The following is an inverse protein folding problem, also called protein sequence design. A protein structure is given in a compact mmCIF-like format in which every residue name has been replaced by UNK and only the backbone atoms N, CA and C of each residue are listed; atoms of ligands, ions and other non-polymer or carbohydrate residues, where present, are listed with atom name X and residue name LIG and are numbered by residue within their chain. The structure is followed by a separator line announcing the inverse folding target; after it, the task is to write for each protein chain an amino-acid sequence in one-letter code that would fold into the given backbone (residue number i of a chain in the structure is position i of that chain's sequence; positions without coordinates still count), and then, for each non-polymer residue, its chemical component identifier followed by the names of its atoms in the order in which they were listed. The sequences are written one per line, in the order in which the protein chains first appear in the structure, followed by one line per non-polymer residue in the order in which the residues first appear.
data_IF_924277385366
#
_entry.id   IF_924277385366
#
_cell.length_a   1.000
_cell.length_b   1.000
_cell.length_c   1.000
_cell.angle_alpha   90.00
_cell.angle_beta   90.00
_cell.angle_gamma   90.00
#
_symmetry.space_group_name_H-M   'P 1'
#
loop_
_entity.id
_entity.type
_entity.pdbx_description
1 polymer ?
#
# COMPACT_ATOMS: atom_id res chain seq x y z
N UNK A 1 5.47 -27.53 -1.97
CA UNK A 1 5.71 -26.27 -2.33
C UNK A 1 5.59 -24.90 -1.40
N UNK A 2 5.99 -24.28 -0.81
CA UNK A 2 5.65 -23.40 -0.02
C UNK A 2 5.15 -22.19 -1.40
N UNK A 3 3.72 -21.65 -1.46
CA UNK A 3 3.23 -20.61 -2.32
C UNK A 3 3.83 -19.29 -2.01
N UNK A 4 4.88 -18.84 -2.71
CA UNK A 4 5.82 -17.36 -1.95
C UNK A 4 5.15 -16.62 -2.95
N UNK A 5 4.27 -15.59 -2.36
CA UNK A 5 3.56 -14.76 -3.13
C UNK A 5 4.50 -13.10 -3.44
N UNK A 6 4.95 -12.48 -2.48
CA UNK A 6 6.22 -11.69 -2.28
C UNK A 6 7.68 -12.84 -2.06
N UNK A 7 8.41 -11.36 -3.02
CA UNK A 7 9.71 -11.84 -2.90
C UNK A 7 10.26 -10.71 -2.27
N UNK A 8 11.29 -11.10 -0.97
CA UNK A 8 12.25 -9.92 -0.54
C UNK A 8 13.32 -9.38 -1.72
N UNK A 9 13.45 -8.21 -1.57
CA UNK A 9 14.83 -7.55 -2.70
C UNK A 9 15.08 -6.62 -1.61
N UNK A 10 16.28 -6.88 -0.66
CA UNK A 10 16.87 -6.34 0.16
C UNK A 10 15.48 -5.51 1.14
N UNK A 11 15.26 -4.00 1.07
CA UNK A 11 14.16 -3.51 2.09
C UNK A 11 13.18 -3.49 1.27
N UNK A 12 12.28 -3.88 0.58
CA UNK A 12 11.46 -3.95 -0.24
C UNK A 12 10.63 -5.47 -0.52
N UNK A 13 9.74 -5.69 -1.05
CA UNK A 13 9.18 -6.72 -1.29
C UNK A 13 8.24 -6.44 -2.88
N UNK A 14 8.51 -7.43 -3.24
CA UNK A 14 8.20 -7.28 -4.83
C UNK A 14 7.12 -9.12 -4.93
N UNK A 15 5.41 -8.13 -5.37
CA UNK A 15 4.52 -9.22 -5.93
C UNK A 15 5.03 -10.30 -6.80
N UNK A 16 5.12 -11.74 -6.65
CA UNK A 16 5.85 -12.55 -7.53
C UNK A 16 4.30 -13.30 -7.74
N UNK A 17 3.35 -13.59 -7.10
CA UNK A 17 2.44 -14.55 -7.62
C UNK A 17 0.80 -13.32 -7.22
N UNK A 18 0.14 -14.35 -7.96
CA UNK A 18 -1.72 -13.27 -8.14
C UNK A 18 -1.95 -12.97 -7.65
N UNK A 19 -1.98 -13.57 -6.18
CA UNK A 19 -2.69 -13.12 -4.74
C UNK A 19 -1.84 -11.89 -3.97
N UNK A 20 -0.29 -12.10 -3.93
CA UNK A 20 0.60 -10.39 -3.87
C UNK A 20 0.41 -9.30 -5.04
N UNK A 21 -0.33 -9.80 -6.08
CA UNK A 21 -0.58 -8.44 -6.86
C UNK A 21 -1.91 -8.52 -6.40
N UNK A 22 -3.17 -9.10 -6.36
CA UNK A 22 -4.17 -8.76 -6.24
C UNK A 22 -3.76 -8.00 -4.17
N UNK A 23 -3.23 -8.54 -3.34
CA UNK A 23 -3.49 -7.45 -2.18
C UNK A 23 -2.93 -6.37 -2.69
N UNK A 24 -1.67 -6.61 -3.14
CA UNK A 24 -1.34 -4.88 -3.72
C UNK A 24 -2.24 -3.93 -4.48
N UNK A 25 -3.04 -4.55 -5.71
CA UNK A 25 -4.31 -4.03 -5.86
C UNK A 25 -5.49 -3.40 -5.19
N UNK A 26 -5.28 -4.41 -4.03
CA UNK A 26 -6.45 -3.85 -2.92
C UNK A 26 -5.81 -2.35 -2.55
N UNK A 27 -4.73 -2.47 -2.23
CA UNK A 27 -4.33 -1.67 -0.93
C UNK A 27 -4.12 -0.28 -2.17
N UNK A 28 -4.05 0.33 -3.08
CA UNK A 28 -3.55 1.02 -4.64
C UNK A 28 -5.26 1.21 -4.39
N UNK A 29 -6.03 0.56 -4.75
CA UNK A 29 -7.60 0.89 -4.98
C UNK A 29 -8.09 1.59 -3.95
N UNK A 30 -7.78 1.09 -2.70
CA UNK A 30 -8.09 1.61 -1.22
C UNK A 30 -7.52 3.43 -1.26
N UNK A 31 -5.92 3.05 -1.39
CA UNK A 31 -5.72 4.80 -1.65
C UNK A 31 -6.32 5.93 -2.73
N UNK A 32 -6.67 5.23 -3.83
CA UNK A 32 -7.25 6.14 -5.04
C UNK A 32 -8.17 7.36 -4.33
N UNK A 33 -9.40 6.40 -3.84
CA UNK A 33 -10.35 7.57 -2.98
C UNK A 33 -10.05 8.44 -1.66
N UNK A 34 -8.58 7.77 -1.49
CA UNK A 34 -8.00 8.94 -0.22
C UNK A 34 -7.58 10.27 -0.72
N UNK A 35 -6.88 9.55 -1.71
CA UNK A 35 -5.90 10.57 -2.56
C UNK A 35 -6.69 11.78 -3.07
N UNK A 36 -7.67 11.49 -3.62
CA UNK A 36 -9.08 12.10 -4.40
C UNK A 36 -9.65 12.84 -3.22
N UNK A 37 -9.41 12.29 -2.29
CA UNK A 37 -10.59 13.19 -1.16
C UNK A 37 -10.16 14.20 -0.50
N UNK A 38 -8.64 13.59 -0.20
CA UNK A 38 -7.70 14.85 -0.09
C UNK A 38 -7.51 15.91 -0.74
N UNK A 39 -6.90 15.55 -1.92
CA UNK A 39 -7.15 16.76 -2.96
C UNK A 39 -8.39 18.09 -3.31
N UNK A 40 -9.30 16.81 -2.95
CA UNK A 40 -10.60 17.63 -3.21
C UNK A 40 -10.97 18.72 -1.82
N UNK A 41 -10.47 18.42 -0.84
CA UNK A 41 -10.69 19.11 0.43
C UNK A 41 -9.43 19.80 1.06
N UNK A 42 -7.82 20.08 0.30
CA UNK A 42 -7.04 20.39 0.63
C UNK A 42 -6.77 21.94 0.48
N UNK A 43 -7.03 22.52 1.04
CA UNK A 43 -6.37 24.12 0.99
C UNK A 43 -4.94 24.62 1.21
N UNK A 44 -4.08 22.97 1.24
CA UNK A 44 -2.80 23.64 0.44
C UNK A 44 -1.85 21.88 0.43
N UNK A 45 -0.59 22.65 -0.11
CA UNK A 45 -0.14 21.00 -0.36
C UNK A 45 0.23 20.27 1.17
N UNK A 46 0.39 20.58 1.74
CA UNK A 46 0.78 20.73 3.22
C UNK A 46 0.08 19.85 4.28
N UNK A 47 -1.63 20.56 3.33
CA UNK A 47 -2.65 19.78 4.29
C UNK A 47 -3.06 18.84 3.49
N UNK A 48 -3.44 18.19 1.98
CA UNK A 48 -3.23 17.09 1.56
C UNK A 48 -2.26 16.36 1.88
N UNK A 49 -0.94 16.18 2.45
CA UNK A 49 0.16 15.44 2.74
C UNK A 49 -0.12 14.83 4.31
N UNK A 50 -0.80 15.70 5.21
CA UNK A 50 -1.22 15.48 6.19
C UNK A 50 -2.23 14.48 6.21
N UNK A 51 -3.30 14.76 5.45
CA UNK A 51 -4.78 14.07 5.17
C UNK A 51 -4.11 12.67 4.57
N UNK A 52 -3.55 12.40 3.62
CA UNK A 52 -2.97 10.96 2.99
C UNK A 52 -2.06 10.40 3.45
N UNK A 53 -0.69 11.02 4.55
CA UNK A 53 0.02 10.15 5.14
C UNK A 53 -0.78 9.03 6.51
N UNK A 54 -1.60 9.55 7.48
CA UNK A 54 -2.51 8.64 8.21
C UNK A 54 -2.83 7.35 7.00
N UNK A 55 -3.33 7.54 6.58
CA UNK A 55 -4.02 6.43 5.71
C UNK A 55 -2.94 5.98 4.94
N UNK A 56 -1.76 6.33 3.81
CA UNK A 56 -0.90 5.98 3.49
C UNK A 56 0.17 4.97 4.32
N UNK A 57 0.46 5.59 5.49
CA UNK A 57 1.28 4.78 6.94
C UNK A 57 0.60 3.53 7.02
N UNK A 58 -0.70 3.66 7.05
CA UNK A 58 -1.37 2.23 7.86
C UNK A 58 -1.85 1.71 6.47
N UNK A 59 -1.93 1.42 5.25
CA UNK A 59 -2.06 1.10 4.44
C UNK A 59 -0.81 0.18 3.97
N UNK A 60 0.28 0.86 4.00
CA UNK A 60 1.78 0.51 3.50
C UNK A 60 1.86 -0.87 4.77
N UNK A 61 2.05 0.00 5.70
CA UNK A 61 2.64 -1.26 7.26
C UNK A 61 1.52 -2.38 6.81
N UNK A 62 0.28 -2.74 6.78
CA UNK A 62 -0.70 -3.85 6.92
C UNK A 62 -0.01 -4.52 5.56
N UNK A 63 -0.07 -4.08 4.01
CA UNK A 63 0.88 -4.45 2.80
C UNK A 63 2.37 -5.01 3.38
N UNK A 64 3.06 -4.50 3.82
CA UNK A 64 4.75 -5.16 4.36
C UNK A 64 4.16 -6.11 5.14
N UNK A 65 3.40 -6.39 6.06
CA UNK A 65 2.54 -7.39 6.77
C UNK A 65 2.78 -8.23 6.53
N UNK A 66 1.76 -8.42 5.32
CA UNK A 66 0.80 -9.16 4.40
C UNK A 66 2.59 -10.16 4.15
N UNK A 67 3.55 -8.69 2.81
CA UNK A 67 4.51 -9.09 1.99
C UNK A 67 5.70 -10.24 2.83
N UNK A 68 5.51 -9.80 4.57
CA UNK A 68 6.38 -10.35 5.41
C UNK A 68 6.22 -11.75 5.67
N UNK A 69 4.78 -11.93 6.24
CA UNK A 69 4.14 -13.18 5.84
C UNK A 69 4.39 -14.15 4.88
N UNK A 70 4.09 -13.61 3.82
CA UNK A 70 4.08 -14.64 2.64
C UNK A 70 5.32 -14.76 1.65
N UNK A 71 6.47 -13.97 1.94
CA UNK A 71 7.74 -14.53 1.46
C UNK A 71 9.15 -15.47 1.41
#
# INVERSE_FOLDING_TARGET
MKQVWFKRTGWFYIPVHPLGFLVTGLAIAFMVPVVMAADRNAHSVTDELYQIFVFATCTAFWWKWVAEKTS
#
